data_IF_515883373641
#
_entry.id   IF_515883373641
#
_cell.length_a   1.000
_cell.length_b   1.000
_cell.length_c   1.000
_cell.angle_alpha   90.00
_cell.angle_beta   90.00
_cell.angle_gamma   90.00
#
_symmetry.space_group_name_H-M   'P 1'
#
loop_
_entity.id
_entity.type
_entity.pdbx_description
1 polymer ?
#
# COMPACT_ATOMS: atom_id res chain seq x y z
N UNK A 1 -24.63 -1.77 9.35
CA UNK A 1 -24.10 -0.18 8.51
C UNK A 1 -23.66 -1.01 6.91
N UNK A 2 -24.71 -0.86 6.54
CA UNK A 2 -23.88 -0.96 4.74
C UNK A 2 -22.93 -0.55 4.08
N UNK A 3 -21.76 -0.44 4.17
CA UNK A 3 -20.68 0.22 3.43
C UNK A 3 -20.74 0.49 2.15
N UNK A 4 -21.21 -0.44 1.44
CA UNK A 4 -21.11 -0.44 -0.41
C UNK A 4 -22.66 -1.21 -0.46
N UNK A 5 -22.82 -0.54 -1.43
CA UNK A 5 -24.25 -0.65 -2.05
C UNK A 5 -24.43 -0.94 -3.25
N UNK A 6 -24.39 -2.09 -3.73
CA UNK A 6 -24.35 -2.35 -5.63
C UNK A 6 -23.45 -1.86 -6.52
N UNK A 7 -22.29 -2.02 -6.09
CA UNK A 7 -21.27 -1.71 -6.73
C UNK A 7 -20.76 -2.48 -7.88
N UNK A 8 -20.67 -2.56 -8.51
CA UNK A 8 -20.20 -3.24 -10.04
C UNK A 8 -19.34 -2.24 -10.55
N UNK A 9 -18.32 -2.89 -10.84
CA UNK A 9 -16.64 -1.72 -10.99
C UNK A 9 -15.81 -2.65 -11.70
N UNK A 10 -15.53 -2.73 -13.16
CA UNK A 10 -14.57 -3.59 -13.66
C UNK A 10 -13.54 -2.19 -13.86
N UNK A 11 -12.09 -2.31 -14.19
CA UNK A 11 -10.61 -1.71 -14.13
C UNK A 11 -9.68 -2.74 -14.74
N UNK A 12 -9.40 -1.72 -16.02
CA UNK A 12 -8.17 -2.76 -16.43
C UNK A 12 -6.54 -2.27 -15.71
N UNK A 13 -5.76 -3.27 -15.83
CA UNK A 13 -4.47 -2.55 -15.16
C UNK A 13 -3.78 -1.34 -15.34
N UNK A 14 -3.46 -0.89 -14.72
CA UNK A 14 -3.03 0.68 -14.62
C UNK A 14 -3.29 1.39 -13.08
N UNK A 15 -3.36 2.52 -13.48
CA UNK A 15 -3.64 3.73 -11.66
C UNK A 15 -5.51 3.74 -11.86
N UNK A 16 -5.33 3.51 -10.95
CA UNK A 16 -7.02 4.07 -9.72
C UNK A 16 -7.02 4.51 -9.09
N UNK A 17 -7.95 5.68 -9.00
CA UNK A 17 -8.10 6.72 -7.64
C UNK A 17 -9.94 6.36 -7.11
N UNK A 18 -9.60 6.00 -6.29
CA UNK A 18 -10.70 5.70 -5.48
C UNK A 18 -10.85 7.11 -4.52
N UNK A 19 -11.84 8.01 -4.69
CA UNK A 19 -11.81 9.33 -4.42
C UNK A 19 -13.64 9.16 -3.38
N UNK A 20 -13.32 10.07 -2.29
CA UNK A 20 -14.64 10.05 -1.66
C UNK A 20 -14.27 10.84 -0.24
N UNK A 21 -15.05 11.12 0.59
CA UNK A 21 -15.29 11.70 1.93
C UNK A 21 -14.80 10.26 2.90
N UNK A 22 -14.27 11.06 3.89
CA UNK A 22 -14.02 9.99 4.74
C UNK A 22 -15.52 8.85 5.14
N UNK A 23 -15.74 7.56 5.72
CA UNK A 23 -17.11 6.96 5.70
C UNK A 23 -17.74 6.28 4.08
N UNK A 24 -16.95 6.87 3.14
CA UNK A 24 -17.60 6.60 1.84
C UNK A 24 -17.64 4.75 1.24
N UNK A 25 -16.76 4.24 1.69
CA UNK A 25 -16.79 3.17 2.03
C UNK A 25 -15.17 2.25 1.19
N UNK A 26 -14.30 3.57 0.68
CA UNK A 26 -13.00 3.30 0.43
C UNK A 26 -11.93 2.09 0.83
N UNK A 27 -11.88 1.97 2.08
CA UNK A 27 -11.16 1.28 3.22
C UNK A 27 -11.70 0.09 3.11
N UNK A 28 -13.17 0.20 3.05
CA UNK A 28 -13.89 -1.32 3.09
C UNK A 28 -13.63 -2.23 1.58
N UNK A 29 -13.47 -0.97 0.80
CA UNK A 29 -13.31 -1.65 -0.88
C UNK A 29 -12.05 -2.37 -0.70
N UNK A 30 -11.12 -1.67 -0.55
CA UNK A 30 -10.16 -2.15 -0.62
C UNK A 30 -9.36 -3.65 0.43
N UNK A 31 -10.51 -3.59 1.82
CA UNK A 31 -10.56 -4.61 2.74
C UNK A 31 -10.56 -6.13 1.66
N UNK A 32 -11.72 -5.82 1.07
CA UNK A 32 -12.54 -6.56 -0.05
C UNK A 32 -11.73 -6.90 -0.93
N UNK A 33 -11.08 -6.58 -1.47
CA UNK A 33 -9.79 -7.06 -2.79
C UNK A 33 -8.98 -7.72 -2.04
N UNK A 34 -8.41 -7.57 -0.97
CA UNK A 34 -7.30 -8.47 -0.01
C UNK A 34 -7.83 -9.43 0.22
N UNK A 35 -9.52 -9.84 0.37
CA UNK A 35 -9.87 -10.96 1.47
C UNK A 35 -10.28 -10.82 2.73
N UNK A 36 -9.81 -9.74 3.35
CA UNK A 36 -10.00 -9.05 4.47
C UNK A 36 -11.53 -9.11 5.00
N UNK A 37 -11.93 -8.70 4.73
CA UNK A 37 -13.72 -8.79 4.66
C UNK A 37 -14.18 -9.15 3.39
N UNK A 38 -15.31 -10.32 3.93
CA UNK A 38 -16.18 -10.78 2.93
C UNK A 38 -17.56 -9.68 2.79
N UNK A 39 -17.59 -9.70 1.04
CA UNK A 39 -18.74 -9.50 0.66
C UNK A 39 -20.10 -9.90 1.01
N UNK A 40 -20.80 -9.52 1.00
CA UNK A 40 -22.41 -10.33 1.20
C UNK A 40 -22.96 -10.59 0.59
N UNK A 41 -23.02 -10.05 -0.74
CA UNK A 41 -23.11 -10.59 -2.54
C UNK A 41 -22.49 -10.28 -3.47
N UNK A 42 -22.38 -11.15 -4.64
CA UNK A 42 -22.10 -10.60 -5.74
C UNK A 42 -20.59 -11.64 -5.90
N UNK A 43 -19.79 -11.01 -6.52
CA UNK A 43 -18.20 -11.85 -6.78
C UNK A 43 -17.35 -10.91 -7.02
N UNK A 44 -16.39 -10.86 -6.57
CA UNK A 44 -14.97 -10.25 -6.41
C UNK A 44 -13.76 -10.60 -7.31
N UNK A 45 -13.14 -10.31 -7.89
CA UNK A 45 -12.01 -11.00 -8.29
C UNK A 45 -10.74 -9.82 -8.79
N UNK A 46 -9.47 -10.51 -8.37
CA UNK A 46 -8.09 -9.60 -8.83
C UNK A 46 -7.49 -10.03 -9.73
N UNK A 47 -6.79 -9.87 -10.66
CA UNK A 47 -6.40 -10.51 -12.12
C UNK A 47 -6.91 -12.34 -12.35
N UNK A 48 -8.47 -11.95 -12.36
CA UNK A 48 -9.48 -13.36 -12.60
C UNK A 48 -9.70 -14.07 -11.38
N UNK A 49 -8.75 -14.25 -10.22
CA UNK A 49 -9.11 -14.94 -9.28
C UNK A 49 -10.04 -14.45 -8.66
N UNK A 50 -10.73 -15.20 -7.62
CA UNK A 50 -12.09 -14.82 -6.79
C UNK A 50 -11.11 -14.59 -5.08
N UNK A 51 -11.11 -13.84 -5.00
CA UNK A 51 -10.85 -12.95 -3.45
C UNK A 51 -11.12 -13.88 -2.40
N UNK A 52 -11.97 -14.41 -2.52
CA UNK A 52 -12.48 -15.68 -1.26
C UNK A 52 -12.01 -17.23 -1.06
N UNK A 53 -11.80 -17.31 -2.27
CA UNK A 53 -11.38 -18.98 -2.32
C UNK A 53 -9.63 -18.74 -2.57
N UNK A 54 -8.91 -18.08 -3.25
CA UNK A 54 -7.62 -17.92 -3.53
C UNK A 54 -6.68 -16.99 -2.50
N UNK A 55 -7.40 -16.00 -1.39
CA UNK A 55 -6.83 -15.01 -1.03
C UNK A 55 -5.45 -15.78 -0.39
N UNK A 56 -4.60 -16.30 -0.49
CA UNK A 56 -3.19 -16.56 0.47
C UNK A 56 -2.36 -16.06 -0.89
N UNK A 57 -2.53 -16.91 -1.76
CA UNK A 57 -1.86 -16.88 -3.16
C UNK A 57 -1.56 -15.45 -3.95
N UNK A 58 -3.18 -14.95 -4.11
CA UNK A 58 -3.50 -13.44 -4.41
C UNK A 58 -3.12 -12.47 -3.68
N UNK A 59 -3.04 -12.31 -2.74
CA UNK A 59 -2.00 -11.70 -1.26
C UNK A 59 -0.49 -11.80 -1.38
N UNK A 60 0.33 -12.49 -1.67
CA UNK A 60 1.20 -12.84 -2.15
C UNK A 60 1.87 -12.13 -3.71
N UNK A 61 0.59 -11.44 -4.08
CA UNK A 61 0.90 -10.70 -5.24
C UNK A 61 0.47 -8.99 -5.04
N UNK A 62 0.14 -9.09 -4.06
CA UNK A 62 -0.54 -7.38 -3.48
C UNK A 62 0.24 -6.92 -2.32
N UNK A 63 0.56 -5.45 -2.42
CA UNK A 63 0.78 -4.61 -1.68
C UNK A 63 0.11 -3.90 -1.26
N UNK A 64 -0.40 -3.86 0.58
CA UNK A 64 -1.23 -3.36 0.88
C UNK A 64 -0.67 -2.06 2.10
N UNK A 65 -0.75 -0.48 1.97
CA UNK A 65 -0.64 0.03 2.76
C UNK A 65 -1.62 1.05 3.40
N UNK A 66 -2.11 0.27 4.59
CA UNK A 66 -3.01 1.37 5.50
C UNK A 66 -3.05 2.67 5.77
N UNK A 67 -3.99 2.94 6.06
CA UNK A 67 -3.90 4.30 6.28
C UNK A 67 -3.26 4.67 7.83
N UNK A 68 -3.52 4.42 8.42
CA UNK A 68 -2.89 4.47 10.31
C UNK A 68 -2.29 3.13 10.68
N UNK A 69 -2.53 2.16 10.53
CA UNK A 69 -2.11 1.16 10.76
C UNK A 69 -0.61 0.46 10.19
N UNK A 70 0.02 -0.77 11.26
CA UNK A 70 1.25 -1.19 10.26
C UNK A 70 2.71 -0.54 11.01
N UNK A 71 3.00 0.18 11.98
CA UNK A 71 4.10 0.47 12.85
C UNK A 71 4.50 -1.00 14.08
N UNK A 72 5.60 -1.65 13.58
CA UNK A 72 5.85 -2.60 15.22
C UNK A 72 6.59 -1.60 15.68
N UNK A 73 6.25 -1.14 17.06
CA UNK A 73 6.59 -0.31 18.11
C UNK A 73 8.48 -1.41 18.03
N UNK A 74 9.24 -0.45 18.79
CA UNK A 74 10.91 -1.12 18.85
C UNK A 74 11.38 -2.09 17.58
N UNK A 75 10.87 -1.67 16.56
CA UNK A 75 11.55 -2.05 15.26
C UNK A 75 12.52 -0.40 14.92
N UNK A 76 13.85 -0.83 13.90
CA UNK A 76 14.06 0.17 13.48
C UNK A 76 13.48 -0.04 11.97
N UNK A 77 13.96 1.07 10.87
CA UNK A 77 13.40 0.74 9.54
C UNK A 77 13.97 -0.12 8.97
N UNK A 78 15.03 -0.74 8.99
CA UNK A 78 15.62 -2.19 8.31
C UNK A 78 15.02 -2.94 8.84
N UNK A 79 14.69 -3.53 10.57
CA UNK A 79 14.00 -4.56 11.13
C UNK A 79 12.85 -4.56 10.25
N UNK A 80 12.16 -3.38 10.41
CA UNK A 80 10.44 -2.84 9.81
C UNK A 80 10.10 -3.61 8.43
N UNK A 81 10.99 -3.63 7.58
CA UNK A 81 10.82 -3.53 6.20
C UNK A 81 11.27 -4.71 5.70
N UNK A 82 12.62 -5.55 6.54
CA UNK A 82 13.10 -6.54 6.62
C UNK A 82 12.11 -7.41 6.79
N UNK A 83 11.77 -7.61 8.26
CA UNK A 83 10.41 -8.37 8.52
C UNK A 83 9.35 -8.42 7.88
N UNK A 84 8.33 -7.37 7.16
CA UNK A 84 7.11 -7.21 5.73
C UNK A 84 7.74 -8.67 4.94
N UNK A 85 8.88 -8.25 4.42
CA UNK A 85 9.57 -9.63 3.42
C UNK A 85 9.92 -10.47 3.61
N UNK A 86 10.25 -10.89 4.97
CA UNK A 86 9.78 -12.39 5.55
C UNK A 86 8.86 -12.53 5.82
N UNK A 87 7.44 -12.08 6.28
CA UNK A 87 6.36 -12.21 6.43
C UNK A 87 6.02 -12.28 4.98
N UNK A 88 6.18 -12.19 3.85
CA UNK A 88 5.59 -12.19 2.52
C UNK A 88 5.99 -13.40 1.50
N UNK A 89 7.03 -14.62 2.93
CA UNK A 89 7.94 -15.42 2.18
C UNK A 89 9.11 -15.09 1.84
N UNK A 90 9.88 -14.38 1.94
CA UNK A 90 11.37 -14.07 1.62
C UNK A 90 12.03 -14.27 2.37
N UNK A 91 13.85 -14.85 1.90
CA UNK A 91 14.58 -15.42 2.78
C UNK A 91 14.93 -13.77 3.41
N UNK A 92 15.49 -13.79 5.05
CA UNK A 92 15.80 -13.09 5.87
C UNK A 92 17.01 -12.02 4.66
N UNK A 93 17.73 -12.73 4.40
CA UNK A 93 19.07 -12.45 3.69
C UNK A 93 18.40 -11.68 2.14
N UNK A 94 17.14 -11.90 2.09
CA UNK A 94 17.18 -11.07 0.59
C UNK A 94 16.52 -10.15 0.82
N UNK A 95 15.10 -10.27 2.03
CA UNK A 95 14.44 -9.29 2.71
C UNK A 95 15.46 -7.68 3.00
N UNK A 96 16.27 -8.52 3.76
CA UNK A 96 17.18 -7.29 4.24
C UNK A 96 17.82 -6.58 3.28
N UNK A 97 18.45 -6.94 2.68
CA UNK A 97 18.97 -6.25 1.20
C UNK A 97 18.33 -5.62 0.29
N UNK A 98 16.85 -6.01 0.49
CA UNK A 98 15.75 -5.31 -0.43
C UNK A 98 15.22 -4.19 0.44
N UNK A 99 14.93 -4.50 1.62
CA UNK A 99 15.02 -3.16 2.46
C UNK A 99 16.15 -1.95 2.31
N UNK A 100 17.17 -2.52 2.12
CA UNK A 100 18.40 -1.52 2.09
C UNK A 100 17.92 -0.54 1.02
N UNK A 101 17.93 -1.39 -0.02
CA UNK A 101 17.42 -0.62 -1.54
C UNK A 101 16.80 -0.01 -1.54
N UNK A 102 15.53 -0.50 -0.76
CA UNK A 102 13.91 0.44 -0.73
C UNK A 102 14.61 1.85 -0.08
N UNK A 103 14.68 1.62 1.03
CA UNK A 103 15.06 2.65 2.21
C UNK A 103 15.92 4.32 1.38
N UNK A 104 16.83 3.16 0.68
CA UNK A 104 17.85 4.57 -0.24
C UNK A 104 16.75 5.15 -0.71
N UNK A 105 16.62 4.11 -1.82
CA UNK A 105 15.53 4.97 -3.02
C UNK A 105 14.67 5.60 -2.12
N UNK A 106 13.45 5.97 -1.59
CA UNK A 106 12.51 6.30 -1.03
C UNK A 106 13.62 7.51 0.09
N UNK A 107 14.62 8.27 0.42
CA UNK A 107 15.34 8.80 0.81
C UNK A 107 15.73 8.60 2.81
N UNK A 108 15.45 7.31 2.77
CA UNK A 108 15.82 7.00 4.62
C UNK A 108 16.95 6.59 5.01
N UNK A 109 18.08 6.71 3.72
CA UNK A 109 19.03 6.39 4.31
C UNK A 109 20.06 6.53 5.52
N UNK A 110 20.24 7.60 6.04
CA UNK A 110 20.37 7.89 7.69
C UNK A 110 19.36 7.45 9.04
N UNK A 111 18.25 7.73 8.07
CA UNK A 111 17.13 7.07 9.12
C UNK A 111 16.77 5.97 9.60
N UNK A 112 17.45 5.07 8.32
CA UNK A 112 16.63 3.19 8.64
C UNK A 112 17.46 2.46 10.00
N UNK A 113 18.29 3.09 10.47
CA UNK A 113 18.54 2.62 11.71
C UNK A 113 18.06 3.16 12.60
N UNK A 114 17.18 4.50 12.95
CA UNK A 114 16.38 5.29 13.96
C UNK A 114 15.51 3.92 14.44
N UNK A 115 14.81 4.19 15.59
CA UNK A 115 13.45 3.76 16.33
C UNK A 115 12.50 4.91 15.35
N UNK A 116 11.59 3.86 14.87
CA UNK A 116 10.59 3.76 14.31
C UNK A 116 9.27 4.92 15.05
N UNK A 117 9.37 5.33 16.22
CA UNK A 117 8.90 6.47 16.94
C UNK A 117 9.63 7.47 16.75
N UNK A 118 10.26 8.03 15.93
CA UNK A 118 11.55 8.54 16.13
C UNK A 118 11.30 9.44 14.84
N UNK A 119 10.09 8.65 13.82
CA UNK A 119 10.01 8.74 12.60
C UNK A 119 8.96 9.54 12.47
N UNK A 120 9.46 11.50 11.69
CA UNK A 120 7.67 12.41 10.91
C UNK A 120 7.42 11.90 10.21
N UNK A 121 6.15 12.37 10.37
CA UNK A 121 4.89 12.29 9.56
C UNK A 121 5.21 11.37 7.94
N UNK A 122 6.63 12.34 7.46
CA UNK A 122 6.29 12.11 6.09
C UNK A 122 7.42 10.21 6.34
N UNK A 123 8.59 10.25 7.11
CA UNK A 123 9.29 9.27 7.50
C UNK A 123 8.40 8.07 7.50
N UNK A 124 7.30 8.03 8.42
CA UNK A 124 6.49 6.87 8.75
C UNK A 124 6.14 6.59 7.03
N UNK A 125 5.49 7.58 6.51
CA UNK A 125 4.40 7.17 5.16
C UNK A 125 5.85 6.39 3.83
N UNK A 126 6.92 7.14 4.03
CA UNK A 126 7.70 6.45 3.04
C UNK A 126 8.13 5.16 4.01
N UNK A 127 8.08 4.82 4.68
CA UNK A 127 8.77 3.32 5.54
C UNK A 127 7.36 2.82 5.33
N UNK A 128 6.15 2.80 5.82
CA UNK A 128 4.82 1.72 5.36
C UNK A 128 5.05 1.81 3.59
N UNK A 129 4.89 2.39 2.48
CA UNK A 129 5.17 2.19 1.44
C UNK A 129 6.72 0.89 1.17
N UNK A 130 7.68 1.16 1.78
CA UNK A 130 9.03 0.71 1.45
C UNK A 130 8.55 -0.89 1.87
N UNK A 131 7.73 -1.16 3.75
CA UNK A 131 7.36 -2.45 3.52
C UNK A 131 5.87 -2.97 2.46
N UNK A 132 5.63 -1.80 2.00
CA UNK A 132 4.71 -2.74 1.05
C UNK A 132 5.02 -3.29 -0.22
N UNK A 133 6.18 -2.53 -0.51
CA UNK A 133 6.92 -2.48 -1.69
C UNK A 133 8.05 -3.74 -2.04
N UNK A 134 8.70 -4.51 -0.52
CA UNK A 134 9.87 -5.58 -0.37
C UNK A 134 9.69 -6.34 -1.30
N UNK A 135 8.36 -7.27 -1.17
CA UNK A 135 7.96 -7.95 -1.90
C UNK A 135 7.82 -8.20 -3.71
N UNK A 136 7.90 -7.20 -4.19
CA UNK A 136 8.05 -6.41 -5.55
C UNK A 136 6.38 -6.94 -6.15
N UNK A 137 5.54 -6.57 -5.49
CA UNK A 137 3.90 -7.23 -6.14
C UNK A 137 3.35 -6.19 -7.29
N UNK A 138 2.22 -7.05 -7.67
CA UNK A 138 1.58 -6.81 -9.49
C UNK A 138 0.87 -5.45 -8.43
N UNK A 139 0.30 -5.64 -7.72
CA UNK A 139 -0.53 -4.85 -7.33
C UNK A 139 -0.60 -3.82 -6.28
N UNK A 140 -0.25 -2.38 -5.87
CA UNK A 140 -0.72 -1.75 -4.66
C UNK A 140 -1.63 -1.13 -4.71
N UNK A 141 -2.23 -1.54 -3.34
CA UNK A 141 -3.53 -1.47 -2.57
C UNK A 141 -3.05 -0.11 -1.56
N UNK A 142 -3.33 1.27 -2.03
CA UNK A 142 -2.60 2.21 -0.76
C UNK A 142 -3.73 3.13 -0.18
N UNK A 143 -4.40 3.29 0.87
CA UNK A 143 -5.21 3.64 1.71
C UNK A 143 -4.20 4.70 2.34
N UNK A 144 -4.95 6.28 1.56
CA UNK A 144 -5.04 7.36 2.00
C UNK A 144 -2.89 7.63 2.42
N UNK A 145 -2.28 7.44 1.46
CA UNK A 145 -1.14 7.40 1.14
C UNK A 145 -0.24 8.81 1.83
N UNK A 146 -0.71 10.00 1.35
CA UNK A 146 -0.55 11.03 1.88
C UNK A 146 -1.23 12.21 3.01
N UNK A 147 -1.66 11.03 3.96
CA UNK A 147 -2.44 11.35 4.94
C UNK A 147 -1.31 11.86 6.11
N UNK A 148 -1.65 13.18 6.65
CA UNK A 148 -0.39 14.06 7.86
C UNK A 148 0.39 14.28 7.22
N UNK A 149 0.66 14.36 5.62
CA UNK A 149 1.89 15.02 5.25
C UNK A 149 1.51 16.62 4.71
N UNK A 150 2.87 17.49 5.43
CA UNK A 150 2.50 19.04 4.50
C UNK A 150 2.30 18.81 2.78
N UNK A 151 2.60 19.75 2.12
CA UNK A 151 2.17 19.96 0.91
C UNK A 151 3.14 19.51 0.11
N UNK A 152 4.67 19.86 0.91
CA UNK A 152 5.88 19.41 0.12
C UNK A 152 6.04 17.75 -0.03
N UNK A 153 5.50 17.38 0.99
CA UNK A 153 6.14 15.79 1.52
C UNK A 153 4.96 14.97 0.33
N UNK A 154 3.58 15.56 0.55
CA UNK A 154 2.42 14.89 -0.44
C UNK A 154 2.90 14.86 -1.70
N UNK A 155 3.68 15.95 -2.68
CA UNK A 155 3.96 16.18 -4.04
C UNK A 155 4.61 15.22 -4.17
N UNK A 156 5.89 15.02 -3.16
CA UNK A 156 6.98 14.54 -3.34
C UNK A 156 6.28 12.91 -3.38
N UNK A 157 5.54 12.58 -2.63
CA UNK A 157 4.76 11.29 -2.27
C UNK A 157 4.02 11.07 -3.39
N UNK A 158 2.89 11.82 -4.01
CA UNK A 158 2.69 11.67 -5.39
C UNK A 158 3.19 11.40 -6.67
N UNK A 159 4.71 11.96 -6.52
CA UNK A 159 5.26 12.05 -7.20
C UNK A 159 5.97 10.70 -7.95
N UNK A 160 6.38 10.12 -6.39
CA UNK A 160 6.68 8.58 -6.29
C UNK A 160 5.67 7.79 -6.55
N UNK A 161 4.53 7.96 -6.03
CA UNK A 161 3.63 6.89 -6.22
C UNK A 161 3.23 6.73 -8.34
N UNK A 162 3.09 8.11 -8.93
CA UNK A 162 3.23 8.35 -10.19
C UNK A 162 4.24 7.60 -11.19
N UNK A 163 5.42 7.55 -10.19
CA UNK A 163 6.61 6.41 -10.88
C UNK A 163 6.21 5.42 -11.09
N UNK A 164 6.41 4.48 -9.82
CA UNK A 164 5.55 3.45 -9.54
C UNK A 164 4.61 2.54 -10.44
N UNK A 165 3.20 3.80 -10.68
CA UNK A 165 2.34 3.11 -11.61
C UNK A 165 2.51 2.94 -13.05
N UNK A 166 3.95 3.51 -13.17
CA UNK A 166 4.76 3.31 -14.74
C UNK A 166 5.40 2.46 -15.53
N UNK A 167 5.79 1.66 -13.95
CA UNK A 167 6.67 0.41 -13.98
C UNK A 167 5.66 -0.56 -14.65
N UNK A 168 5.52 -1.12 -16.26
CA UNK A 168 5.24 -2.54 -16.86
C UNK A 168 5.11 -3.41 -15.66
N UNK A 169 3.71 -4.19 -15.43
CA UNK A 169 3.24 -5.19 -15.10
C UNK A 169 2.81 -4.65 -14.07
N UNK A 170 2.88 -3.72 -13.41
CA UNK A 170 2.49 -3.11 -11.96
C UNK A 170 1.14 -2.03 -12.03
N UNK A 171 -0.08 -2.70 -11.25
CA UNK A 171 -1.14 -1.67 -11.02
C UNK A 171 -1.32 -1.32 -9.57
N UNK A 172 -1.82 0.35 -9.46
CA UNK A 172 -2.20 0.71 -8.45
C UNK A 172 -3.39 1.12 -8.12
N UNK A 173 -4.07 0.92 -6.99
CA UNK A 173 -5.04 1.50 -6.30
C UNK A 173 -4.96 2.54 -5.35
N UNK A 174 -5.00 4.27 -5.59
CA UNK A 174 -5.07 5.08 -4.61
C UNK A 174 -6.44 5.55 -3.76
N UNK A 175 -6.62 5.26 -2.57
CA UNK A 175 -7.48 6.20 -1.71
C UNK A 175 -7.49 7.43 -1.22
N UNK A 176 -8.12 8.08 -1.64
CA UNK A 176 -8.07 9.38 -0.97
C UNK A 176 -9.60 10.35 -1.00
N UNK A 177 -9.28 11.55 -0.04
CA UNK A 177 -10.23 12.31 0.04
C UNK A 177 -10.46 13.59 -0.72
N UNK A 178 -9.03 13.94 -1.46
CA UNK A 178 -8.83 14.81 -1.61
C UNK A 178 -8.20 15.05 -3.30
N UNK A 179 -9.40 15.59 -4.49
CA UNK A 179 -9.40 15.09 -6.05
C UNK A 179 -8.28 15.68 -6.65
N UNK A 180 -7.39 16.35 -5.90
CA UNK A 180 -6.26 16.87 -6.53
C UNK A 180 -4.88 16.13 -6.04
N UNK A 181 -5.14 15.16 -5.82
CA UNK A 181 -4.52 13.47 -5.53
C UNK A 181 -4.55 12.82 -6.75
N UNK A 182 -5.59 12.66 -7.95
CA UNK A 182 -5.74 12.29 -8.55
C UNK A 182 -5.22 12.80 -9.92
N UNK A 183 -5.72 14.14 -9.69
CA UNK A 183 -5.77 15.37 -11.11
C UNK A 183 -3.75 15.40 -11.79
N UNK A 184 -3.11 14.90 -10.90
CA UNK A 184 -1.78 15.20 -11.08
C UNK A 184 -1.14 13.89 -11.54
#
# INVERSE_FOLDING_TARGET
MLALDDLSLSAEPGAIGLVGQNGAGKSTLIKILLGLVRHTAGTVRVYGSDVTRNGVGLRGRIGYMPEREGLVPGLNGIEYVGLAGELNGMPRKQSLRRAHELLSQLGLEEARYRRLENYSAGMVQRIKLAATLVHDPDLLLLDEPTSGLDPDGRTAMLSLLKSLARRPGKSLVLSTHLLGDIER
#
